data_IF_708677850903
#
_entry.id   IF_708677850903
#
_cell.length_a   1.000
_cell.length_b   1.000
_cell.length_c   1.000
_cell.angle_alpha   90.00
_cell.angle_beta   90.00
_cell.angle_gamma   90.00
#
_symmetry.space_group_name_H-M   'P 1'
#
loop_
_entity.id
_entity.type
_entity.pdbx_description
1 polymer ?
#
# COMPACT_ATOMS: atom_id res chain seq x y z
N UNK A 1 -22.30 -13.69 -15.03
CA UNK A 1 -21.00 -13.14 -15.15
C UNK A 1 -20.10 -12.65 -14.20
N UNK A 2 -20.80 -11.10 -14.31
CA UNK A 2 -20.72 -9.90 -13.34
C UNK A 2 -20.46 -10.47 -11.74
N UNK A 3 -20.85 -11.36 -10.91
CA UNK A 3 -21.10 -11.28 -9.55
C UNK A 3 -19.86 -12.02 -9.43
N UNK A 4 -19.81 -13.40 -9.66
CA UNK A 4 -18.82 -14.45 -9.87
C UNK A 4 -17.35 -13.45 -9.75
N UNK A 5 -17.27 -12.75 -10.64
CA UNK A 5 -15.81 -11.67 -10.94
C UNK A 5 -15.98 -11.05 -9.71
N UNK A 6 -16.85 -10.10 -9.21
CA UNK A 6 -17.04 -9.47 -8.05
C UNK A 6 -16.64 -9.98 -6.81
N UNK A 7 -17.28 -10.99 -6.65
CA UNK A 7 -16.91 -12.05 -5.72
C UNK A 7 -15.24 -12.49 -5.26
N UNK A 8 -14.72 -13.06 -6.70
CA UNK A 8 -13.15 -13.35 -6.56
C UNK A 8 -12.66 -12.38 -5.91
N UNK A 9 -13.13 -11.04 -6.74
CA UNK A 9 -12.06 -9.67 -6.44
C UNK A 9 -12.38 -9.40 -5.12
N UNK A 10 -13.20 -9.72 -4.42
CA UNK A 10 -13.58 -9.52 -3.14
C UNK A 10 -12.87 -10.14 -2.39
N UNK A 11 -12.64 -11.55 -2.26
CA UNK A 11 -12.08 -12.02 -1.67
C UNK A 11 -10.29 -12.17 -1.87
N UNK A 12 -10.37 -11.78 -2.69
CA UNK A 12 -8.86 -11.50 -3.68
C UNK A 12 -7.99 -10.38 -2.46
N UNK A 13 -8.93 -9.45 -2.81
CA UNK A 13 -8.69 -7.97 -2.02
C UNK A 13 -8.31 -7.54 -0.56
N UNK A 14 -9.74 -8.75 0.42
CA UNK A 14 -9.48 -9.44 1.37
C UNK A 14 -8.67 -9.90 1.71
N UNK A 15 -8.05 -11.07 1.05
CA UNK A 15 -6.80 -11.50 1.36
C UNK A 15 -5.55 -10.74 1.79
N UNK A 16 -5.34 -9.52 0.31
CA UNK A 16 -4.50 -8.69 0.09
C UNK A 16 -4.65 -7.58 0.91
N UNK A 17 -5.42 -7.40 1.79
CA UNK A 17 -6.02 -6.46 3.23
C UNK A 17 -5.24 -6.85 4.08
N UNK A 18 -5.74 -8.75 4.55
CA UNK A 18 -4.84 -9.28 5.35
C UNK A 18 -3.85 -9.48 5.22
N UNK A 19 -2.91 -9.59 4.23
CA UNK A 19 -1.77 -10.05 3.95
C UNK A 19 -0.49 -8.28 4.35
N UNK A 20 -1.53 -7.34 4.54
CA UNK A 20 -1.18 -5.84 4.42
C UNK A 20 -0.89 -5.42 6.18
N UNK A 21 -2.19 -6.39 6.82
CA UNK A 21 -2.09 -6.18 8.11
C UNK A 21 -1.25 -6.82 9.25
N UNK A 22 -1.12 -7.86 8.30
CA UNK A 22 -0.05 -9.17 8.90
C UNK A 22 1.23 -8.62 8.81
N UNK A 23 1.49 -8.19 7.25
CA UNK A 23 3.06 -7.22 7.03
C UNK A 23 3.39 -6.20 7.76
N UNK A 24 2.54 -4.94 8.22
CA UNK A 24 3.07 -4.13 9.25
C UNK A 24 3.29 -4.94 10.50
N UNK A 25 2.91 -5.63 11.05
CA UNK A 25 2.84 -6.37 12.23
C UNK A 25 4.41 -7.45 12.21
N UNK A 26 4.24 -8.26 11.42
CA UNK A 26 5.40 -8.94 10.75
C UNK A 26 6.97 -8.45 10.48
N UNK A 27 6.60 -7.35 10.08
CA UNK A 27 8.69 -6.75 9.29
C UNK A 27 9.03 -6.27 10.37
N UNK A 28 9.84 -6.17 11.09
CA UNK A 28 11.07 -5.57 12.25
C UNK A 28 11.15 -4.14 12.07
N UNK A 29 11.21 -3.53 10.69
CA UNK A 29 11.83 -2.01 10.61
C UNK A 29 10.40 -1.29 9.81
N UNK A 30 10.47 0.09 10.02
CA UNK A 30 9.76 1.02 9.22
C UNK A 30 9.55 0.84 7.75
N UNK A 31 11.12 0.85 7.82
CA UNK A 31 11.23 1.02 6.41
C UNK A 31 10.52 -0.30 5.22
N UNK A 32 10.50 -1.67 6.46
CA UNK A 32 10.20 -2.67 5.67
C UNK A 32 8.38 -2.43 5.64
N UNK A 33 8.23 -2.00 7.14
CA UNK A 33 6.67 -2.29 6.91
C UNK A 33 5.76 -1.10 6.26
N UNK A 34 6.28 -0.10 5.57
CA UNK A 34 5.55 0.46 4.60
C UNK A 34 5.76 -0.07 3.36
N UNK A 35 7.17 -0.40 2.70
CA UNK A 35 6.68 -1.32 1.58
C UNK A 35 6.02 -2.58 1.40
N UNK A 36 5.99 -3.32 2.80
CA UNK A 36 4.97 -4.15 2.45
C UNK A 36 3.53 -3.77 2.74
N UNK A 37 3.42 -2.36 3.32
CA UNK A 37 2.04 -2.06 3.37
C UNK A 37 1.47 -1.42 2.13
N UNK A 38 2.42 -0.88 1.70
CA UNK A 38 1.84 0.04 0.39
C UNK A 38 1.82 -1.12 -0.74
N UNK A 39 2.76 -2.36 -0.90
CA UNK A 39 2.32 -2.99 -2.11
C UNK A 39 1.10 -3.98 -1.91
N UNK A 40 1.33 -4.49 -1.15
CA UNK A 40 -0.52 -5.30 -0.36
C UNK A 40 -1.63 -4.34 -0.46
N UNK A 41 -1.54 -3.48 0.32
CA UNK A 41 -2.84 -2.60 0.22
C UNK A 41 -2.85 -1.70 -0.59
N UNK A 42 -2.51 -1.43 -1.86
CA UNK A 42 -2.58 -0.63 -2.54
C UNK A 42 -2.82 -1.76 -3.94
N UNK A 43 -2.86 -2.84 -3.91
CA UNK A 43 -3.51 -3.92 -4.25
C UNK A 43 -4.61 -4.87 -3.54
N UNK A 44 -4.91 -4.79 -2.66
CA UNK A 44 -6.06 -5.14 -1.75
C UNK A 44 -7.47 -4.06 -2.48
N UNK A 45 -6.57 -2.86 -2.07
CA UNK A 45 -7.79 -2.06 -2.10
C UNK A 45 -8.07 -1.68 -4.00
N UNK A 46 -7.26 -1.92 -4.80
CA UNK A 46 -7.79 -1.73 -6.37
C UNK A 46 -8.42 -2.79 -6.54
N UNK A 47 -8.45 -4.30 -6.09
CA UNK A 47 -9.22 -5.44 -6.37
C UNK A 47 -10.51 -5.28 -5.66
N UNK A 48 -10.86 -4.51 -4.66
CA UNK A 48 -12.01 -4.50 -3.90
C UNK A 48 -12.82 -3.06 -4.56
N UNK A 49 -12.31 -1.86 -4.93
CA UNK A 49 -12.83 -1.08 -5.81
C UNK A 49 -12.94 -1.13 -6.86
N UNK A 50 -12.63 -2.46 -7.73
CA UNK A 50 -12.65 -2.82 -9.32
C UNK A 50 -13.94 -3.59 -8.73
N UNK A 51 -14.13 -4.69 -7.96
CA UNK A 51 -15.48 -5.97 -7.30
C UNK A 51 -16.54 -4.48 -7.50
N UNK A 52 -16.39 -3.33 -6.64
CA UNK A 52 -17.78 -2.57 -6.34
C UNK A 52 -17.96 -1.88 -7.98
N UNK A 53 -16.63 -1.69 -8.63
CA UNK A 53 -17.24 -0.92 -10.28
C UNK A 53 -18.04 -1.92 -10.93
N UNK A 54 -17.33 -3.95 -10.94
CA UNK A 54 -18.13 -4.18 -11.31
C UNK A 54 -19.29 -4.88 -11.35
N UNK A 55 -19.64 -4.70 -9.60
CA UNK A 55 -21.12 -5.34 -9.07
C UNK A 55 -21.94 -4.22 -9.33
N UNK A 56 -22.25 -2.99 -9.16
CA UNK A 56 -22.94 -1.82 -9.47
C UNK A 56 -22.98 -1.71 -11.01
N UNK A 57 -22.07 -1.90 -12.17
CA UNK A 57 -22.03 -1.47 -13.39
C UNK A 57 -22.59 -0.13 -13.84
N UNK A 58 -22.98 0.99 -13.09
CA UNK A 58 -22.65 2.01 -13.25
C UNK A 58 -22.25 3.18 -13.59
N UNK A 59 -22.15 3.92 -14.30
CA UNK A 59 -21.17 5.21 -14.42
C UNK A 59 -20.52 5.84 -13.72
N UNK A 60 -21.84 6.48 -13.03
CA UNK A 60 -21.11 7.09 -11.67
C UNK A 60 -20.29 6.47 -10.68
N UNK A 61 -20.85 5.26 -10.27
CA UNK A 61 -20.16 4.58 -9.07
C UNK A 61 -18.31 3.99 -10.13
N UNK A 62 -18.10 3.75 -11.60
CA UNK A 62 -17.42 3.15 -12.07
C UNK A 62 -16.07 4.73 -12.10
N UNK A 63 -16.48 5.93 -12.24
CA UNK A 63 -16.33 6.63 -12.34
C UNK A 63 -15.70 7.28 -11.22
N UNK A 64 -16.38 7.48 -10.11
CA UNK A 64 -15.71 7.68 -8.65
C UNK A 64 -14.70 6.63 -8.24
N UNK A 65 -15.07 5.53 -8.40
CA UNK A 65 -13.84 4.12 -8.18
C UNK A 65 -12.52 4.16 -8.61
N UNK A 66 -12.80 5.24 -10.43
CA UNK A 66 -11.52 5.41 -11.06
C UNK A 66 -10.51 6.13 -9.96
N UNK A 67 -11.61 7.85 -9.65
CA UNK A 67 -10.72 8.81 -9.06
C UNK A 67 -9.76 8.19 -7.64
N UNK A 68 -10.90 7.02 -7.12
CA UNK A 68 -10.44 7.10 -6.01
C UNK A 68 -8.94 6.30 -5.19
N UNK A 69 -8.98 5.48 -6.80
CA UNK A 69 -7.53 4.73 -7.03
C UNK A 69 -6.27 5.37 -7.45
N UNK A 70 -7.14 6.57 -8.24
CA UNK A 70 -5.64 7.31 -8.72
C UNK A 70 -5.49 8.39 -7.74
N UNK A 71 -6.39 9.00 -7.09
CA UNK A 71 -5.75 10.21 -5.96
C UNK A 71 -5.37 8.89 -4.24
N UNK A 72 -5.52 7.81 -4.38
CA UNK A 72 -4.34 6.15 -3.75
C UNK A 72 -3.01 6.96 -4.24
N UNK A 73 -3.37 6.27 -5.12
CA UNK A 73 -2.03 6.09 -5.81
C UNK A 73 -1.34 7.37 -6.23
N UNK A 74 -1.78 8.78 -6.14
CA UNK A 74 -0.59 9.97 -5.87
C UNK A 74 -0.38 9.64 -4.55
N UNK A 75 -1.34 9.86 -3.65
CA UNK A 75 -1.34 10.23 -2.29
C UNK A 75 -0.57 9.51 -1.43
N UNK A 76 -0.45 8.14 -1.69
CA UNK A 76 0.33 6.87 -0.58
C UNK A 76 1.75 6.84 -1.18
N UNK A 77 2.66 7.34 -2.32
CA UNK A 77 3.81 7.24 -2.46
C UNK A 77 4.30 8.58 -1.37
N UNK A 78 3.62 9.87 -1.56
CA UNK A 78 4.22 11.16 -1.28
C UNK A 78 4.16 10.64 0.32
N UNK A 79 3.11 10.49 0.41
CA UNK A 79 3.06 9.88 1.94
C UNK A 79 4.00 8.96 2.89
N UNK A 80 4.30 8.14 1.85
CA UNK A 80 5.38 6.66 2.49
C UNK A 80 6.74 7.79 2.27
N UNK A 81 6.91 8.79 1.46
CA UNK A 81 8.23 9.32 1.20
C UNK A 81 8.60 10.52 2.47
N UNK A 82 7.37 11.55 2.47
CA UNK A 82 7.19 12.03 3.93
C UNK A 82 8.04 11.16 4.98
N UNK A 83 7.38 9.85 5.37
CA UNK A 83 7.29 8.87 6.56
C UNK A 83 8.79 8.44 6.59
N UNK A 84 9.36 7.82 5.29
CA UNK A 84 10.61 7.64 5.35
C UNK A 84 11.59 8.84 5.67
N UNK A 85 11.49 9.38 4.96
CA UNK A 85 12.59 10.79 4.86
C UNK A 85 12.25 11.31 6.65
N UNK A 86 11.22 11.44 7.25
CA UNK A 86 11.23 11.51 8.59
C UNK A 86 12.00 10.15 9.52
N UNK A 87 11.31 9.24 9.57
CA UNK A 87 12.09 8.47 10.29
C UNK A 87 13.63 8.19 10.38
N UNK A 88 13.87 8.52 8.46
CA UNK A 88 15.69 8.18 8.52
C UNK A 88 15.87 10.01 9.47
N UNK A 89 16.00 10.57 9.56
CA UNK A 89 15.97 11.88 9.96
C UNK A 89 16.00 12.07 11.78
N UNK A 90 14.96 11.20 11.64
CA UNK A 90 14.81 10.91 13.66
C UNK A 90 15.47 9.82 14.16
N UNK A 91 16.33 9.45 13.08
CA UNK A 91 17.38 8.02 13.61
C UNK A 91 16.72 7.03 14.10
N UNK A 92 15.53 6.74 13.50
CA UNK A 92 14.77 5.09 13.68
C UNK A 92 15.69 4.35 13.33
N UNK A 93 15.76 3.11 14.33
CA UNK A 93 16.52 2.10 14.24
C UNK A 93 16.38 1.21 13.36
N UNK A 94 16.76 0.98 12.42
CA UNK A 94 16.92 0.04 10.53
C UNK A 94 17.19 -1.23 11.31
N UNK A 95 16.50 -2.12 10.32
CA UNK A 95 17.03 -3.55 10.64
C UNK A 95 18.34 -4.03 10.57
N UNK A 96 18.48 -4.94 11.54
CA UNK A 96 19.95 -5.60 11.85
C UNK A 96 20.72 -6.25 10.77
N UNK A 97 20.12 -6.92 9.71
CA UNK A 97 21.13 -7.24 8.61
C UNK A 97 20.96 -6.15 7.19
N UNK A 98 20.52 -4.96 7.55
CA UNK A 98 20.53 -3.82 6.62
C UNK A 98 22.31 -3.74 6.18
N UNK A 99 22.82 -4.09 4.87
CA UNK A 99 23.85 -4.18 4.79
C UNK A 99 24.51 -2.90 4.09
N UNK A 100 23.54 -2.37 3.14
CA UNK A 100 24.24 -1.23 2.73
C UNK A 100 22.84 0.35 2.90
N UNK A 101 24.24 1.42 3.15
CA UNK A 101 23.26 2.37 3.46
C UNK A 101 23.81 3.99 3.68
N UNK A 102 23.67 3.73 2.26
CA UNK A 102 24.74 4.94 0.73
C UNK A 102 24.37 6.25 1.56
N UNK A 103 22.83 6.78 2.21
CA UNK A 103 22.68 7.86 2.69
C UNK A 103 22.95 8.24 3.86
N UNK A 104 24.12 7.19 4.61
CA UNK A 104 24.79 7.57 5.93
C UNK A 104 25.96 8.34 5.39
N UNK A 105 26.67 8.41 4.11
CA UNK A 105 27.52 8.31 3.51
C UNK A 105 27.43 10.43 3.27
N UNK A 106 26.10 10.39 2.88
CA UNK A 106 25.74 11.66 2.38
C UNK A 106 25.26 12.73 3.28
N UNK A 107 24.48 12.13 4.26
CA UNK A 107 23.97 12.97 5.50
C UNK A 107 24.85 12.85 7.06
N UNK A 108 26.21 13.58 7.15
CA UNK A 108 26.90 13.69 8.48
C UNK A 108 25.80 14.06 9.70
N UNK A 109 25.96 12.57 10.18
CA UNK A 109 25.16 12.87 11.68
C UNK A 109 25.30 14.11 12.61
#
# INVERSE_FOLDING_TARGET
MSQAVASALIVIGSIFSLLAAVGITRMPDVFMRMQTTAKAGTLGLVCILLAVAFHFQEAGVTARTVFIILFVFLTAPVGAQLIARSAYLSGVKRWKGTIRDELKERLPS
#
